data_IF_436381061844
#
_entry.id   IF_436381061844
#
_cell.length_a   1.000
_cell.length_b   1.000
_cell.length_c   1.000
_cell.angle_alpha   90.00
_cell.angle_beta   90.00
_cell.angle_gamma   90.00
#
_symmetry.space_group_name_H-M   'P 1'
#
loop_
_entity.id
_entity.type
_entity.pdbx_description
1 polymer ?
#
# COMPACT_ATOMS: atom_id res chain seq x y z
N UNK A 1 -50.64 -10.04 -28.59
CA UNK A 1 -50.10 -10.51 -27.77
C UNK A 1 -48.71 -10.72 -28.09
N UNK A 2 -48.21 -9.56 -28.37
CA UNK A 2 -46.63 -9.53 -28.82
C UNK A 2 -45.62 -8.30 -28.27
N UNK A 3 -46.64 -7.61 -27.77
CA UNK A 3 -45.61 -6.45 -26.74
C UNK A 3 -45.43 -6.78 -25.27
N UNK A 4 -45.90 -7.73 -24.78
CA UNK A 4 -45.66 -8.48 -23.00
C UNK A 4 -44.35 -9.52 -23.33
N UNK A 5 -43.87 -9.59 -24.68
CA UNK A 5 -42.48 -10.75 -24.09
C UNK A 5 -41.29 -9.58 -24.09
N UNK A 6 -41.39 -8.31 -24.55
CA UNK A 6 -39.75 -7.37 -24.79
C UNK A 6 -39.26 -6.95 -23.76
N UNK A 7 -40.63 -6.82 -22.06
CA UNK A 7 -40.05 -6.74 -21.44
C UNK A 7 -39.71 -7.56 -20.13
N UNK A 8 -40.06 -9.23 -20.45
CA UNK A 8 -39.14 -10.21 -19.83
C UNK A 8 -37.34 -10.43 -20.17
N UNK A 9 -36.78 -9.83 -21.43
CA UNK A 9 -35.93 -10.28 -21.61
C UNK A 9 -34.60 -9.29 -21.02
N UNK A 10 -35.33 -8.10 -20.64
CA UNK A 10 -34.62 -6.81 -19.94
C UNK A 10 -33.65 -6.93 -18.41
N UNK A 11 -34.21 -8.40 -17.73
CA UNK A 11 -34.25 -8.50 -15.98
C UNK A 11 -33.16 -9.17 -16.00
N UNK A 12 -32.41 -9.86 -17.02
CA UNK A 12 -31.50 -11.38 -17.07
C UNK A 12 -29.79 -10.91 -17.87
N UNK A 13 -29.76 -9.54 -17.73
CA UNK A 13 -28.50 -8.74 -18.24
C UNK A 13 -27.93 -7.99 -17.17
N UNK A 14 -27.51 -8.61 -16.21
CA UNK A 14 -26.67 -7.90 -14.93
C UNK A 14 -26.07 -9.27 -14.34
N UNK A 15 -25.77 -10.53 -14.66
CA UNK A 15 -24.61 -11.04 -13.63
C UNK A 15 -23.36 -10.14 -13.45
N UNK A 16 -23.40 -9.49 -12.47
CA UNK A 16 -22.46 -8.28 -12.06
C UNK A 16 -20.89 -9.31 -11.97
N UNK A 17 -20.57 -8.22 -13.20
CA UNK A 17 -19.02 -9.04 -12.99
C UNK A 17 -18.19 -7.93 -12.44
N UNK A 18 -18.91 -7.50 -11.27
CA UNK A 18 -17.98 -6.45 -10.21
C UNK A 18 -17.27 -7.17 -9.33
N UNK A 19 -17.37 -7.89 -9.07
CA UNK A 19 -16.59 -8.31 -7.43
C UNK A 19 -15.06 -8.65 -7.70
N UNK A 20 -14.36 -8.79 -8.59
CA UNK A 20 -12.84 -9.19 -8.70
C UNK A 20 -12.34 -7.59 -8.79
N UNK A 21 -13.25 -6.68 -9.83
CA UNK A 21 -12.16 -5.66 -10.08
C UNK A 21 -12.62 -4.54 -8.47
N UNK A 22 -13.60 -5.19 -7.94
CA UNK A 22 -13.94 -4.55 -6.17
C UNK A 22 -12.53 -4.96 -5.42
N UNK A 23 -12.07 -6.09 -5.31
CA UNK A 23 -11.09 -6.94 -4.44
C UNK A 23 -9.61 -6.12 -5.04
N UNK A 24 -9.39 -5.93 -6.25
CA UNK A 24 -8.21 -5.16 -6.61
C UNK A 24 -8.17 -3.68 -6.14
N UNK A 25 -8.99 -2.65 -6.37
CA UNK A 25 -9.06 -1.54 -5.86
C UNK A 25 -8.85 -1.60 -4.52
N UNK A 26 -9.38 -2.45 -3.68
CA UNK A 26 -9.38 -2.30 -2.03
C UNK A 26 -8.13 -2.88 -1.75
N UNK A 27 -7.55 -3.56 -2.43
CA UNK A 27 -5.87 -4.01 -2.01
C UNK A 27 -4.93 -2.83 -2.55
N UNK A 28 -5.30 -2.27 -3.12
CA UNK A 28 -4.52 -0.83 -3.98
C UNK A 28 -4.73 0.34 -3.09
N UNK A 29 -5.97 0.61 -2.48
CA UNK A 29 -6.15 1.65 -1.28
C UNK A 29 -5.22 1.50 -0.62
N UNK A 30 -4.91 0.19 0.17
CA UNK A 30 -4.02 -0.23 1.23
C UNK A 30 -2.38 -0.19 0.59
N UNK A 31 -2.47 -0.89 -0.67
CA UNK A 31 -0.30 -0.35 -0.79
C UNK A 31 -0.26 0.81 -1.22
N UNK A 32 -1.18 1.69 -1.78
CA UNK A 32 -1.08 3.13 -1.77
C UNK A 32 -0.92 3.72 -0.54
N UNK A 33 -1.42 3.61 0.18
CA UNK A 33 -1.63 4.33 1.85
C UNK A 33 -0.30 4.41 2.15
N UNK A 34 0.34 2.66 2.18
CA UNK A 34 1.58 2.62 2.66
C UNK A 34 2.68 3.11 2.45
N UNK A 35 2.70 3.16 0.91
CA UNK A 35 3.49 3.88 0.00
C UNK A 35 3.71 5.65 0.08
N UNK A 36 2.36 5.90 0.15
CA UNK A 36 2.12 7.35 0.48
C UNK A 36 2.96 7.52 2.03
N UNK A 37 2.92 7.03 2.95
CA UNK A 37 3.25 6.97 4.13
C UNK A 37 4.85 6.83 4.64
N UNK A 38 5.26 5.88 3.60
CA UNK A 38 6.48 5.78 3.43
C UNK A 38 7.60 6.75 2.55
N UNK A 39 6.61 7.33 2.39
CA UNK A 39 7.34 8.76 1.26
C UNK A 39 7.38 9.83 1.64
N UNK A 40 6.50 9.77 2.56
CA UNK A 40 6.31 11.20 3.42
C UNK A 40 7.57 10.80 4.10
N UNK A 41 7.62 9.89 5.19
CA UNK A 41 8.87 9.86 6.16
C UNK A 41 10.16 10.22 5.34
N UNK A 42 10.28 9.60 4.50
CA UNK A 42 11.59 10.17 3.10
C UNK A 42 11.30 11.39 3.15
N UNK A 43 10.68 12.27 2.45
CA UNK A 43 10.54 13.99 2.23
C UNK A 43 10.75 14.27 3.82
N UNK A 44 9.90 13.92 4.91
CA UNK A 44 9.94 14.63 6.34
C UNK A 44 10.97 14.18 7.35
N UNK A 45 12.11 13.53 6.69
CA UNK A 45 13.45 12.52 7.40
C UNK A 45 14.36 14.27 7.90
N UNK A 46 13.89 13.66 9.35
CA UNK A 46 14.53 14.44 10.31
C UNK A 46 16.00 14.24 11.51
N UNK A 47 16.30 13.06 10.80
CA UNK A 47 17.69 12.70 11.01
C UNK A 47 18.77 13.26 10.69
N UNK A 48 18.34 13.26 9.07
CA UNK A 48 19.48 13.80 8.23
C UNK A 48 18.94 15.14 7.08
N UNK A 49 19.48 16.30 7.34
CA UNK A 49 19.36 17.67 6.62
C UNK A 49 19.37 17.39 5.39
N UNK A 50 20.71 16.71 5.06
CA UNK A 50 20.97 16.62 3.16
C UNK A 50 20.29 15.76 3.08
N UNK A 51 19.19 15.08 2.95
CA UNK A 51 18.42 13.42 2.70
C UNK A 51 16.81 14.52 3.28
N UNK A 52 16.65 15.22 3.50
CA UNK A 52 15.11 16.00 3.72
C UNK A 52 14.44 16.66 2.11
N UNK A 53 13.71 16.93 2.37
CA UNK A 53 12.42 17.19 1.72
C UNK A 53 12.96 17.12 0.27
N UNK A 54 13.57 15.47 -0.68
CA UNK A 54 13.80 15.49 -1.60
C UNK A 54 12.47 15.42 -2.80
N UNK A 55 12.75 16.14 -3.48
CA UNK A 55 11.66 16.47 -4.36
C UNK A 55 11.17 15.18 -4.70
N UNK A 56 11.87 13.94 -4.80
CA UNK A 56 11.56 12.84 -5.72
C UNK A 56 10.57 11.69 -4.90
N UNK A 57 10.60 12.13 -3.42
CA UNK A 57 9.84 11.23 -2.22
C UNK A 57 8.50 12.34 -1.86
N UNK A 58 8.72 13.86 -2.34
CA UNK A 58 7.37 14.66 -2.69
C UNK A 58 6.13 14.02 -3.62
N UNK A 59 7.11 13.96 -4.84
CA UNK A 59 6.44 13.63 -6.37
C UNK A 59 5.80 11.94 -5.75
N UNK A 60 6.47 11.01 -5.12
CA UNK A 60 5.90 9.95 -4.59
C UNK A 60 5.45 10.05 -3.89
N UNK A 61 4.74 10.65 -2.69
CA UNK A 61 3.87 10.44 -1.78
C UNK A 61 2.44 11.57 -2.56
N UNK A 62 2.76 12.50 -3.36
CA UNK A 62 1.77 13.14 -3.76
C UNK A 62 0.72 12.19 -5.16
N UNK A 63 1.70 11.49 -5.79
CA UNK A 63 1.46 10.43 -6.78
C UNK A 63 0.16 9.61 -6.02
N UNK A 64 0.83 8.53 -4.74
CA UNK A 64 -0.28 7.86 -4.33
C UNK A 64 -1.39 8.48 -3.35
N UNK A 65 -0.98 9.69 -3.14
CA UNK A 65 -2.58 10.28 -2.56
C UNK A 65 -3.24 10.90 -3.59
N UNK A 66 -3.27 11.00 -5.21
CA UNK A 66 -3.87 10.90 -5.77
C UNK A 66 -4.55 9.74 -6.15
N UNK A 67 -3.90 8.76 -6.77
CA UNK A 67 -4.47 7.62 -7.27
C UNK A 67 -5.24 7.01 -5.88
N UNK A 68 -5.02 7.31 -4.67
CA UNK A 68 -6.28 6.60 -3.67
C UNK A 68 -7.70 7.20 -3.69
N UNK A 69 -7.99 8.71 -4.45
CA UNK A 69 -9.36 9.59 -4.85
C UNK A 69 -10.39 8.64 -5.77
N UNK A 70 -9.74 8.32 -7.18
CA UNK A 70 -10.55 7.20 -7.92
C UNK A 70 -10.64 5.77 -7.07
N UNK A 71 -9.57 5.18 -6.31
CA UNK A 71 -10.08 3.54 -6.22
C UNK A 71 -11.08 4.01 -5.02
N UNK A 72 -11.10 5.17 -3.97
CA UNK A 72 -12.00 5.15 -3.23
C UNK A 72 -13.33 6.02 -3.36
N UNK A 73 -13.40 6.26 -4.59
CA UNK A 73 -14.68 6.77 -5.12
C UNK A 73 -15.70 6.02 -5.89
N UNK A 74 -14.17 5.12 -6.84
CA UNK A 74 -14.91 3.27 -7.22
C UNK A 74 -16.02 2.70 -6.12
N UNK A 75 -15.52 2.93 -4.86
CA UNK A 75 -16.63 2.09 -3.55
C UNK A 75 -17.23 2.96 -3.23
N UNK A 76 -18.07 3.38 -3.76
CA UNK A 76 -19.16 4.60 -3.57
C UNK A 76 -20.21 3.76 -2.19
N UNK A 77 -20.13 2.31 -2.15
CA UNK A 77 -21.19 1.58 -1.15
C UNK A 77 -20.24 1.38 0.17
N UNK A 78 -18.91 2.24 0.13
CA UNK A 78 -18.02 1.59 1.37
C UNK A 78 -17.86 3.23 1.96
N UNK A 79 -18.76 3.49 2.67
CA UNK A 79 -18.56 5.23 3.65
C UNK A 79 -17.11 5.34 4.24
N UNK A 80 -16.76 3.96 4.85
CA UNK A 80 -15.73 3.83 6.01
C UNK A 80 -14.18 4.18 5.21
N UNK A 81 -14.53 4.01 3.91
CA UNK A 81 -12.82 3.96 3.22
C UNK A 81 -13.14 5.88 2.81
N UNK A 82 -14.16 6.19 2.55
CA UNK A 82 -14.15 7.65 1.95
C UNK A 82 -13.89 8.97 3.60
N UNK A 83 -14.56 8.41 4.49
CA UNK A 83 -14.20 8.74 5.80
C UNK A 83 -12.98 8.83 5.97
N UNK A 84 -12.14 7.08 6.16
CA UNK A 84 -10.89 7.33 6.59
C UNK A 84 -10.02 8.21 5.86
N UNK A 85 -9.79 8.25 4.32
CA UNK A 85 -9.02 8.70 3.11
C UNK A 85 -9.37 10.09 3.70
N UNK A 86 -10.28 11.03 3.90
CA UNK A 86 -10.80 12.13 4.22
C UNK A 86 -10.11 12.59 5.54
N UNK A 87 -10.01 11.60 6.49
CA UNK A 87 -8.83 11.90 7.96
C UNK A 87 -7.29 12.28 7.37
N UNK A 88 -7.01 11.30 6.30
CA UNK A 88 -5.91 10.54 6.06
C UNK A 88 -5.33 12.42 5.23
N UNK A 89 -6.32 12.56 3.97
CA UNK A 89 -6.20 14.15 3.87
C UNK A 89 -5.88 15.18 4.51
N UNK A 90 -6.68 15.43 5.45
CA UNK A 90 -6.45 16.34 6.29
C UNK A 90 -5.57 16.30 7.37
N UNK A 91 -4.91 15.11 8.03
CA UNK A 91 -3.49 15.15 8.51
C UNK A 91 -2.31 15.47 7.42
N UNK A 92 -2.16 15.15 6.63
CA UNK A 92 -1.37 15.69 5.81
C UNK A 92 -1.24 16.54 5.18
N UNK A 93 -2.55 17.58 4.83
CA UNK A 93 -2.67 19.09 4.66
C UNK A 93 -2.49 19.48 6.06
N UNK A 94 -2.37 19.30 7.51
CA UNK A 94 -1.94 20.10 8.21
C UNK A 94 -0.13 19.61 8.25
N UNK A 95 0.27 18.74 8.30
CA UNK A 95 1.68 18.17 8.17
C UNK A 95 1.92 19.35 7.61
N UNK A 96 1.68 19.56 5.65
CA UNK A 96 2.06 20.19 4.66
C UNK A 96 2.59 22.11 5.05
N UNK A 97 1.03 22.45 6.26
CA UNK A 97 1.49 23.74 6.55
C UNK A 97 2.55 23.90 7.68
N UNK A 98 3.46 23.09 8.04
CA UNK A 98 4.30 23.26 9.01
C UNK A 98 5.73 23.88 8.19
N UNK A 99 5.97 24.69 8.55
CA UNK A 99 7.18 25.27 7.61
C UNK A 99 8.54 24.27 7.87
N UNK A 100 8.99 24.05 6.84
CA UNK A 100 10.52 23.51 6.47
C UNK A 100 11.57 23.76 7.74
N UNK A 101 11.29 24.57 8.72
CA UNK A 101 12.73 25.23 10.00
C UNK A 101 11.67 24.93 10.76
N UNK A 102 10.28 23.88 10.99
CA UNK A 102 10.10 23.61 12.10
C UNK A 102 10.51 21.64 12.36
N UNK A 103 11.58 21.37 12.06
CA UNK A 103 12.06 20.00 12.17
C UNK A 103 11.94 19.20 13.18
N UNK A 104 12.29 20.09 14.41
CA UNK A 104 11.78 19.40 15.92
C UNK A 104 10.59 18.71 15.96
N UNK A 105 9.66 19.25 15.75
CA UNK A 105 8.13 19.10 15.34
C UNK A 105 7.54 18.24 14.18
N UNK A 106 8.74 17.83 13.75
CA UNK A 106 7.68 16.87 12.33
C UNK A 106 7.53 15.23 12.91
N UNK A 107 7.97 14.55 13.82
CA UNK A 107 7.60 13.41 14.34
C UNK A 107 6.22 13.39 15.05
N UNK A 108 5.96 14.43 15.32
CA UNK A 108 4.61 15.00 16.08
C UNK A 108 3.78 15.06 15.22
N UNK A 109 3.90 15.76 14.01
CA UNK A 109 2.95 16.21 12.96
C UNK A 109 2.73 15.03 12.16
N UNK A 110 3.85 14.16 12.16
CA UNK A 110 3.81 12.68 11.92
C UNK A 110 2.84 11.57 12.24
N UNK A 111 2.93 11.46 13.50
CA UNK A 111 1.95 10.83 14.40
C UNK A 111 0.71 10.67 13.58
N UNK A 112 -0.49 12.12 13.70
CA UNK A 112 -1.61 11.89 13.45
C UNK A 112 -2.03 11.70 11.78
N UNK A 113 -1.04 11.38 10.68
CA UNK A 113 -1.09 11.02 9.69
C UNK A 113 -0.81 9.37 9.77
N UNK A 114 0.44 8.69 10.57
CA UNK A 114 0.16 7.64 10.96
C UNK A 114 -1.26 6.65 11.46
N UNK A 115 -1.31 7.67 12.41
CA UNK A 115 -3.10 7.19 12.82
C UNK A 115 -3.71 6.89 11.97
N UNK A 116 -4.28 8.05 11.05
CA UNK A 116 -5.38 8.31 9.58
C UNK A 116 -4.85 6.99 8.67
N UNK A 117 -3.86 6.56 8.29
CA UNK A 117 -3.37 5.46 7.74
C UNK A 117 -3.78 4.29 7.94
N UNK A 118 -3.67 4.17 9.11
CA UNK A 118 -4.14 2.91 9.94
C UNK A 118 -5.07 2.67 10.32
N UNK A 119 -6.13 3.80 10.29
CA UNK A 119 -7.50 3.73 9.87
C UNK A 119 -8.27 3.20 8.68
N UNK A 120 -7.51 3.77 7.39
CA UNK A 120 -7.41 3.35 6.21
C UNK A 120 -7.41 2.09 5.57
N UNK A 121 -6.00 1.41 6.45
CA UNK A 121 -5.21 0.13 6.13
C UNK A 121 -6.69 -0.88 6.58
N UNK A 122 -7.57 -0.65 7.96
CA UNK A 122 -8.37 -1.33 8.61
C UNK A 122 -9.42 -1.32 7.93
N UNK A 123 -10.46 -0.12 7.76
CA UNK A 123 -11.18 0.04 6.73
C UNK A 123 -11.23 -0.75 5.36
N UNK A 124 -10.19 -0.79 4.70
CA UNK A 124 -9.79 -1.02 3.47
C UNK A 124 -9.50 -2.85 3.69
N UNK A 125 -8.55 -3.31 5.09
CA UNK A 125 -8.78 -4.57 5.29
C UNK A 125 -9.95 -5.00 5.75
N UNK A 126 -10.92 -4.42 6.27
CA UNK A 126 -12.25 -5.03 6.53
C UNK A 126 -13.57 -5.17 5.09
N UNK A 127 -13.51 -4.33 4.39
CA UNK A 127 -13.80 -4.29 2.68
C UNK A 127 -13.04 -5.62 1.96
N UNK A 128 -11.67 -5.70 2.44
CA UNK A 128 -10.90 -7.00 1.78
C UNK A 128 -11.61 -8.23 1.66
N UNK A 129 -11.60 -8.17 3.37
CA UNK A 129 -12.00 -9.52 4.06
C UNK A 129 -13.74 -9.99 3.76
N UNK A 130 -14.83 -8.75 3.52
CA UNK A 130 -16.02 -8.99 3.21
C UNK A 130 -16.23 -9.77 1.48
N UNK A 131 -15.33 -9.27 0.74
CA UNK A 131 -15.30 -9.79 -0.71
C UNK A 131 -14.73 -10.91 -0.99
N UNK A 132 -13.77 -11.50 -0.15
CA UNK A 132 -13.02 -13.06 -0.34
C UNK A 132 -12.65 -13.16 -1.68
N UNK A 133 -11.28 -12.94 -1.58
CA UNK A 133 -10.41 -13.24 -2.65
C UNK A 133 -10.48 -14.99 -2.86
N UNK A 134 -10.66 -15.42 -3.87
CA UNK A 134 -10.41 -16.92 -4.55
C UNK A 134 -9.68 -17.50 -5.20
N UNK A 135 -9.44 -16.39 -6.11
CA UNK A 135 -8.24 -16.70 -6.84
C UNK A 135 -6.79 -16.86 -5.97
N UNK A 136 -5.85 -18.20 -5.79
CA UNK A 136 -5.08 -18.08 -5.06
C UNK A 136 -3.38 -17.49 -5.81
N UNK A 137 -4.12 -17.32 -6.91
CA UNK A 137 -2.49 -16.57 -7.35
C UNK A 137 -2.56 -15.08 -7.14
N UNK A 138 -4.21 -14.38 -7.45
CA UNK A 138 -4.35 -12.69 -7.18
C UNK A 138 -4.17 -12.65 -5.66
N UNK A 139 -4.90 -14.11 -5.00
CA UNK A 139 -4.56 -13.60 -3.30
C UNK A 139 -3.25 -13.34 -2.69
N UNK A 140 -1.65 -14.30 -3.42
CA UNK A 140 -0.47 -14.41 -3.29
C UNK A 140 0.27 -13.26 -4.07
N UNK A 141 -0.59 -12.71 -4.49
CA UNK A 141 0.28 -11.20 -5.28
C UNK A 141 -0.17 -10.36 -4.40
N UNK A 142 -1.61 -10.15 -3.87
CA UNK A 142 -2.01 -9.26 -3.00
C UNK A 142 -1.42 -9.25 -1.77
N UNK A 143 -0.72 -10.27 -1.12
CA UNK A 143 -0.48 -10.76 -0.07
C UNK A 143 1.27 -10.09 -0.03
N UNK A 144 1.53 -10.48 -0.91
CA UNK A 144 3.44 -9.89 -1.25
C UNK A 144 3.62 -8.56 -1.72
N UNK A 145 2.85 -7.72 -2.26
CA UNK A 145 2.47 -6.87 -2.28
C UNK A 145 2.28 -5.54 -0.79
N UNK A 146 1.42 -6.37 -0.41
CA UNK A 146 0.99 -5.43 0.60
C UNK A 146 2.18 -5.88 1.50
N UNK A 147 3.10 -7.09 2.19
CA UNK A 147 4.03 -7.14 2.80
C UNK A 147 5.01 -6.17 2.38
N UNK A 148 5.29 -6.47 0.93
CA UNK A 148 6.50 -5.48 0.92
C UNK A 148 6.49 -3.79 1.33
N UNK A 149 4.93 -3.09 1.13
CA UNK A 149 4.33 -1.80 1.56
C UNK A 149 4.39 -1.60 2.85
N UNK A 150 4.20 -2.95 3.64
CA UNK A 150 4.29 -2.68 5.00
C UNK A 150 5.71 -3.04 5.40
N UNK A 151 6.66 -3.38 4.83
CA UNK A 151 7.88 -3.33 5.08
C UNK A 151 8.59 -2.47 5.25
N UNK A 152 8.32 -1.42 3.84
CA UNK A 152 8.61 -0.46 3.00
C UNK A 152 8.24 1.02 4.78
N UNK A 153 7.35 0.85 4.96
CA UNK A 153 6.78 1.62 5.86
C UNK A 153 7.56 1.40 7.45
N UNK A 154 7.32 0.36 8.03
CA UNK A 154 8.30 0.16 8.87
C UNK A 154 9.75 0.35 9.26
N UNK A 155 10.46 0.22 8.12
CA UNK A 155 11.59 0.40 7.46
C UNK A 155 11.94 2.06 7.92
N UNK A 156 11.06 2.98 7.09
CA UNK A 156 11.16 4.01 7.07
C UNK A 156 10.98 4.71 8.30
N UNK A 157 9.94 4.28 9.16
CA UNK A 157 9.92 4.62 10.09
C UNK A 157 10.83 4.55 11.55
N UNK A 158 11.93 3.80 11.69
CA UNK A 158 13.16 3.56 11.95
C UNK A 158 14.16 4.77 12.48
N UNK A 159 13.69 5.61 11.45
CA UNK A 159 13.87 6.62 11.44
C UNK A 159 13.59 8.03 12.66
N UNK A 160 12.60 7.51 12.97
CA UNK A 160 11.87 8.66 14.39
C UNK A 160 11.74 7.89 15.02
N UNK A 161 12.05 8.48 16.68
CA UNK A 161 11.85 8.40 17.63
C UNK A 161 10.40 8.44 17.72
N UNK A 162 9.54 7.73 18.48
CA UNK A 162 8.37 7.82 19.20
C UNK A 162 7.51 8.17 18.16
N UNK A 163 7.64 7.52 17.08
CA UNK A 163 6.46 6.96 15.71
C UNK A 163 5.55 6.62 15.92
N UNK A 164 4.50 7.02 16.13
CA UNK A 164 3.74 5.47 16.53
C UNK A 164 2.60 5.36 15.29
N UNK A 165 3.76 3.84 14.73
CA UNK A 165 3.30 3.22 13.55
C UNK A 165 2.16 2.48 14.60
N UNK A 166 0.89 2.34 14.64
CA UNK A 166 0.23 1.46 15.09
C UNK A 166 -0.11 0.50 14.23
N UNK A 167 -0.01 -0.88 14.16
CA UNK A 167 -1.17 -1.89 12.75
C UNK A 167 -0.82 -3.04 13.92
N UNK A 168 -1.81 -3.97 13.64
CA UNK A 168 -1.29 -5.35 14.37
C UNK A 168 0.09 -5.91 14.02
N UNK A 169 0.09 -5.76 12.56
CA UNK A 169 1.17 -6.23 11.65
C UNK A 169 2.28 -5.32 12.02
N UNK A 170 2.88 -4.38 12.16
CA UNK A 170 3.53 -3.06 12.32
C UNK A 170 4.30 -3.52 13.92
N UNK A 171 4.95 -4.29 14.08
CA UNK A 171 5.20 -4.62 15.49
C UNK A 171 7.28 -4.30 15.21
N UNK A 172 7.99 -4.33 15.53
CA UNK A 172 9.15 -4.18 15.43
C UNK A 172 10.17 -5.42 15.01
N UNK A 173 8.99 -6.71 15.72
CA UNK A 173 9.37 -8.22 15.51
C UNK A 173 8.59 -8.50 14.36
N UNK A 174 8.12 -8.12 13.93
CA UNK A 174 7.33 -8.24 12.48
C UNK A 174 8.00 -8.43 11.14
N UNK A 175 9.44 -7.53 10.95
CA UNK A 175 10.00 -7.84 10.29
C UNK A 175 10.52 -9.19 9.28
N UNK A 176 10.75 -10.10 10.42
CA UNK A 176 11.53 -11.27 9.93
C UNK A 176 10.35 -12.19 9.87
N UNK A 177 9.09 -11.96 10.23
CA UNK A 177 7.73 -12.51 9.81
C UNK A 177 7.55 -12.06 8.40
N UNK A 178 7.08 -11.35 8.31
CA UNK A 178 6.91 -10.22 6.61
C UNK A 178 8.11 -10.96 5.97
N UNK A 179 9.44 -10.90 6.19
CA UNK A 179 10.35 -11.29 5.73
C UNK A 179 10.02 -12.46 4.98
N UNK A 180 10.14 -13.62 5.98
CA UNK A 180 9.86 -15.43 5.78
C UNK A 180 8.06 -15.08 5.15
N UNK A 181 7.50 -14.33 5.48
CA UNK A 181 5.97 -14.25 4.24
C UNK A 181 6.27 -13.82 2.84
N UNK A 182 6.92 -12.87 2.63
CA UNK A 182 7.35 -12.88 1.23
C UNK A 182 8.52 -13.70 0.52
N UNK A 183 8.98 -14.46 1.17
CA UNK A 183 9.56 -15.35 0.56
C UNK A 183 9.01 -16.83 0.20
N UNK A 184 8.24 -17.09 0.99
CA UNK A 184 7.12 -18.00 0.92
C UNK A 184 6.48 -18.21 -0.03
N UNK A 185 5.89 -16.80 0.03
CA UNK A 185 4.86 -16.20 -1.33
C UNK A 185 5.51 -16.36 -2.59
N UNK A 186 6.28 -15.84 -2.47
CA UNK A 186 7.71 -15.57 -3.88
C UNK A 186 7.90 -17.56 -4.31
N UNK A 187 7.88 -18.19 -3.51
CA UNK A 187 8.69 -19.65 -3.73
C UNK A 187 6.96 -20.32 -4.01
N UNK A 188 6.17 -19.94 -3.84
CA UNK A 188 4.36 -20.64 -3.99
C UNK A 188 3.71 -19.95 -5.32
N UNK A 189 4.46 -18.73 -5.63
CA UNK A 189 3.97 -17.86 -7.02
C UNK A 189 4.36 -18.60 -7.79
N UNK A 190 5.61 -19.29 -7.57
CA UNK A 190 6.41 -19.62 -9.03
C UNK A 190 5.79 -21.09 -9.41
N UNK A 191 5.03 -21.81 -8.14
CA UNK A 191 4.49 -23.15 -8.38
C UNK A 191 3.18 -22.82 -9.32
N UNK A 192 2.46 -21.64 -8.46
CA UNK A 192 1.27 -21.70 -9.21
C UNK A 192 0.79 -20.78 -10.79
N UNK A 193 2.05 -19.97 -10.63
CA UNK A 193 1.90 -19.75 -11.94
C UNK A 193 3.28 -19.15 -12.47
N UNK A 194 3.36 -19.93 -13.35
CA UNK A 194 5.08 -20.08 -13.58
C UNK A 194 5.09 -19.30 -14.84
N UNK A 195 4.01 -18.93 -15.64
CA UNK A 195 3.85 -17.90 -16.65
C UNK A 195 4.61 -16.60 -16.87
N UNK A 196 4.25 -16.20 -14.75
CA UNK A 196 4.63 -14.74 -14.85
C UNK A 196 6.17 -14.85 -14.02
N UNK A 197 6.92 -15.81 -14.27
CA UNK A 197 7.98 -16.18 -13.70
C UNK A 197 9.21 -14.93 -13.59
N UNK A 198 9.28 -14.75 -14.99
CA UNK A 198 9.78 -13.57 -15.32
C UNK A 198 9.92 -12.37 -14.87
N UNK A 199 9.12 -11.54 -14.24
CA UNK A 199 8.71 -10.34 -13.54
C UNK A 199 8.58 -10.88 -12.21
N UNK A 200 8.03 -11.87 -11.87
CA UNK A 200 8.67 -12.04 -9.79
C UNK A 200 9.86 -12.40 -9.66
N UNK A 201 10.66 -13.03 -10.88
CA UNK A 201 12.58 -12.76 -10.64
C UNK A 201 12.55 -11.73 -10.26
N UNK A 202 11.99 -10.51 -10.99
CA UNK A 202 12.76 -9.01 -11.12
C UNK A 202 12.11 -8.21 -9.83
N UNK A 203 10.73 -8.71 -9.70
CA UNK A 203 10.49 -8.35 -8.27
C UNK A 203 11.83 -9.26 -6.77
N UNK A 204 11.67 -10.19 -7.24
CA UNK A 204 12.26 -10.84 -5.65
C UNK A 204 14.04 -10.59 -5.72
N UNK A 205 14.36 -9.91 -7.48
CA UNK A 205 15.79 -9.28 -6.86
C UNK A 205 15.96 -7.76 -6.90
N UNK A 206 15.08 -7.30 -6.88
CA UNK A 206 14.93 -5.95 -6.25
C UNK A 206 14.33 -6.02 -5.09
N UNK A 207 13.85 -6.35 -4.46
CA UNK A 207 13.71 -7.44 -2.84
C UNK A 207 15.28 -7.48 -2.49
N UNK A 208 15.63 -8.76 -3.04
CA UNK A 208 17.17 -9.07 -2.48
C UNK A 208 18.10 -7.97 -2.30
N UNK A 209 17.77 -7.26 -3.36
CA UNK A 209 18.96 -6.43 -3.09
C UNK A 209 19.54 -5.29 -1.62
N UNK A 210 17.54 -4.78 -1.52
CA UNK A 210 17.55 -3.91 -0.09
C UNK A 210 17.50 -4.74 0.94
N UNK A 211 16.80 -5.86 1.25
CA UNK A 211 16.57 -6.90 1.94
C UNK A 211 17.51 -6.91 3.17
N UNK A 212 18.86 -6.87 3.08
CA UNK A 212 20.12 -6.96 4.45
C UNK A 212 19.40 -5.34 5.29
N UNK A 213 19.28 -4.18 4.11
CA UNK A 213 19.11 -2.94 4.83
C UNK A 213 17.93 -2.87 5.57
N UNK A 214 17.13 -3.33 4.75
CA UNK A 214 15.47 -3.43 5.95
C UNK A 214 16.01 -4.03 6.89
N UNK A 215 16.66 -5.21 7.16
CA UNK A 215 17.04 -6.20 8.19
C UNK A 215 17.73 -5.39 9.84
N UNK A 216 19.16 -4.26 8.80
CA UNK A 216 19.43 -3.88 9.81
C UNK A 216 18.73 -3.11 11.31
N UNK A 217 19.60 -2.98 11.92
CA UNK A 217 19.41 -2.79 13.41
C UNK A 217 19.66 -1.09 13.76
N UNK A 218 20.46 -0.46 12.40
CA UNK A 218 20.76 0.82 12.28
C UNK A 218 19.87 1.80 12.56
N UNK A 219 20.29 2.62 13.54
CA UNK A 219 19.38 4.53 13.48
C UNK A 219 18.87 4.76 12.16
N UNK A 220 19.73 4.31 11.58
CA UNK A 220 19.90 5.36 9.92
C UNK A 220 18.83 4.94 8.97
N UNK A 221 17.41 5.10 9.83
CA UNK A 221 16.67 4.54 9.36
C UNK A 221 16.00 4.92 8.16
N UNK A 222 16.07 5.71 6.89
CA UNK A 222 15.38 6.21 6.14
C UNK A 222 16.15 6.21 4.56
N UNK A 223 15.80 5.14 3.79
CA UNK A 223 16.14 5.12 2.60
C UNK A 223 15.70 5.39 1.28
N UNK A 224 15.92 6.13 1.09
CA UNK A 224 15.32 6.63 -0.76
C UNK A 224 15.38 4.95 -1.69
N UNK A 225 16.53 4.52 -1.42
CA UNK A 225 16.93 2.83 -2.21
C UNK A 225 15.57 2.16 -1.93
N UNK A 226 15.62 1.91 -0.30
CA UNK A 226 14.08 0.59 -0.15
C UNK A 226 13.10 1.69 -0.79
N UNK A 227 12.63 2.87 -0.90
CA UNK A 227 11.07 3.46 -1.77
C UNK A 227 10.96 2.75 -2.41
N UNK A 228 12.74 3.21 -3.48
CA UNK A 228 13.01 2.35 -5.60
C UNK A 228 12.53 1.60 -4.98
N UNK A 229 13.20 0.73 -4.78
CA UNK A 229 12.79 -1.10 -5.26
C UNK A 229 12.10 -1.84 -5.03
N UNK A 230 11.54 -0.99 -3.43
CA UNK A 230 9.98 -1.82 -2.81
C UNK A 230 9.20 -1.62 -3.83
N UNK A 231 8.72 0.25 -3.95
CA UNK A 231 8.23 0.92 -4.52
C UNK A 231 7.93 0.00 -5.88
N UNK A 232 8.83 -0.12 -6.54
CA UNK A 232 8.36 -0.90 -7.93
C UNK A 232 7.92 -2.14 -8.18
N UNK A 233 8.85 -2.93 -7.01
CA UNK A 233 7.93 -3.83 -6.72
C UNK A 233 6.75 -4.57 -6.22
N UNK A 234 6.00 -3.68 -5.51
CA UNK A 234 4.99 -3.65 -5.12
C UNK A 234 3.91 -2.84 -6.43
N UNK A 235 4.29 -2.27 -7.54
CA UNK A 235 3.89 -1.90 -8.80
C UNK A 235 3.45 -2.66 -9.62
N UNK A 236 4.88 -3.83 -9.82
CA UNK A 236 4.92 -4.62 -10.27
C UNK A 236 3.74 -5.81 -10.32
N UNK A 237 3.69 -6.24 -8.84
CA UNK A 237 2.64 -7.05 -7.73
C UNK A 237 1.08 -6.55 -8.32
N UNK A 238 1.09 -5.77 -7.96
CA UNK A 238 -0.14 -5.14 -8.30
C UNK A 238 -0.18 -5.19 -9.82
N UNK A 239 0.33 -4.76 -10.77
CA UNK A 239 -0.22 -5.12 -12.39
C UNK A 239 -0.70 -6.42 -12.72
N UNK A 240 0.26 -7.00 -12.18
CA UNK A 240 0.37 -8.87 -12.02
C UNK A 240 -1.12 -8.74 -11.88
N UNK A 241 -1.47 -8.56 -10.89
CA UNK A 241 -2.43 -9.00 -10.04
C UNK A 241 -3.89 -8.04 -10.79
N UNK A 242 -4.04 -7.42 -11.09
CA UNK A 242 -4.91 -6.49 -12.37
C UNK A 242 -4.95 -7.51 -13.67
N UNK A 243 -4.11 -7.56 -14.07
CA UNK A 243 -3.62 -8.64 -15.46
C UNK A 243 -4.88 -10.43 -15.04
N UNK A 244 -4.00 -10.54 -14.34
CA UNK A 244 -5.01 -11.94 -13.76
C UNK A 244 -6.30 -11.74 -13.37
N UNK A 245 -6.85 -10.31 -13.52
CA UNK A 245 -8.35 -10.28 -13.23
C UNK A 245 -8.99 -10.06 -14.07
N UNK A 246 -8.86 -9.91 -15.12
CA UNK A 246 -9.35 -9.53 -16.62
C UNK A 246 -9.55 -11.15 -17.25
#
# INVERSE_FOLDING_TARGET
MQRAILLTVLLFSSIARAAPATLQQVHEIRTHGFMLCANLLVYYNNQDPAAAFDPAAREAYRRNLRELDPLVTALADKPALATALQGLKTSIGELEQQPENARVLYTSSLNPVMHTQNDLDEAAGAAYREAEEKDPVIASLHQMSLDMSRLLLIHQGKGFDNLGIRSVELDEHSINTIDRRIGSTYENLLKLSPEIKAELNEVWRNYSFVRQRLKADDKGGVSRSASLYLGKGVEMLDMLARNASQ
#
